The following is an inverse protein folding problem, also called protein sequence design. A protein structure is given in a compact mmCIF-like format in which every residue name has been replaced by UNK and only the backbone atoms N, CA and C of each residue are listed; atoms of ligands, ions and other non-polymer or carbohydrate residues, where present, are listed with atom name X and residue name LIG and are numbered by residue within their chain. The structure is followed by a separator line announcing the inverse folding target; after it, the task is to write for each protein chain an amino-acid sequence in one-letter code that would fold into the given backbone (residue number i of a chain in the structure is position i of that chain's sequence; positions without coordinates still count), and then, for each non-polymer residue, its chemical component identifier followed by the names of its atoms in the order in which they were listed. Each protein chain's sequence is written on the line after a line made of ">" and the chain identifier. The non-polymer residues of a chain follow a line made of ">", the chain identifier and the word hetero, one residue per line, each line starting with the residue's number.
data_IF_184865888679
#
_entry.id   IF_184865888679
#
_cell.length_a   1.000
_cell.length_b   1.000
_cell.length_c   1.000
_cell.angle_alpha   90.00
_cell.angle_beta   90.00
_cell.angle_gamma   90.00
#
_symmetry.space_group_name_H-M   'P 1'
#
loop_
_entity.id
_entity.type
_entity.pdbx_description
1 polymer ?
#
# COMPACT_ATOMS: atom_id res chain seq x y z
N UNK A 1 0.03 -0.75 18.82
CA UNK A 1 0.62 -1.65 19.59
C UNK A 1 1.52 -2.21 18.99
N UNK A 2 2.76 -1.64 18.82
CA UNK A 2 3.95 -2.09 18.02
C UNK A 2 3.60 -3.35 16.83
N UNK A 3 2.38 -2.72 15.54
CA UNK A 3 1.88 -3.54 14.99
C UNK A 3 1.66 -4.66 15.11
N UNK A 4 1.39 -5.45 16.31
CA UNK A 4 0.95 -6.59 16.79
C UNK A 4 -0.63 -6.64 16.87
N UNK A 5 -1.18 -5.67 16.01
CA UNK A 5 -2.86 -5.74 16.08
C UNK A 5 -3.79 -6.94 15.12
N UNK A 6 -3.09 -8.22 14.23
CA UNK A 6 -3.66 -8.49 13.63
C UNK A 6 -4.41 -10.02 14.28
N UNK A 7 -5.00 -9.91 16.02
CA UNK A 7 -5.56 -10.73 16.68
C UNK A 7 -6.31 -10.29 17.81
N UNK A 8 -6.60 -8.57 17.63
CA UNK A 8 -7.53 -7.89 18.15
C UNK A 8 -7.99 -6.92 17.77
N UNK A 9 -7.78 -6.74 16.34
CA UNK A 9 -8.49 -5.76 15.77
C UNK A 9 -9.66 -6.47 15.02
N UNK A 10 -10.89 -5.13 15.80
CA UNK A 10 -12.43 -5.86 15.48
C UNK A 10 -13.50 -4.00 15.38
N UNK A 11 -12.58 -3.33 14.26
CA UNK A 11 -12.97 -2.02 14.18
C UNK A 11 -12.26 -1.99 12.54
N UNK A 12 -12.84 -0.96 11.97
CA UNK A 12 -12.52 -0.35 10.27
C UNK A 12 -10.95 -0.08 10.43
N UNK A 13 -9.96 0.08 11.12
CA UNK A 13 -8.65 -0.13 10.88
C UNK A 13 -8.34 -1.77 10.86
N UNK A 14 -8.87 -3.03 11.32
CA UNK A 14 -9.23 -4.34 10.62
C UNK A 14 -9.11 -4.24 9.36
N UNK A 15 -9.35 -3.41 8.44
CA UNK A 15 -9.14 -3.39 6.71
C UNK A 15 -7.88 -3.54 6.15
N UNK A 16 -6.79 -2.55 7.41
CA UNK A 16 -5.74 -2.53 7.30
C UNK A 16 -4.60 -3.66 7.77
N UNK A 17 -4.99 -4.37 9.03
CA UNK A 17 -4.27 -5.50 9.58
C UNK A 17 -4.66 -6.54 9.63
N UNK A 18 -5.59 -6.85 9.77
CA UNK A 18 -6.35 -8.27 9.13
C UNK A 18 -7.78 -8.25 8.99
N UNK A 19 -8.23 -8.42 7.67
CA UNK A 19 -10.13 -8.54 7.70
C UNK A 19 -10.78 -9.46 8.14
N UNK A 20 -10.12 -10.37 8.39
CA UNK A 20 -10.88 -11.61 9.26
C UNK A 20 -11.74 -10.49 10.45
N UNK A 21 -11.06 -9.06 11.24
CA UNK A 21 -11.34 -8.55 12.45
C UNK A 21 -12.53 -7.37 11.76
N UNK A 22 -12.99 -7.37 10.49
CA UNK A 22 -14.52 -7.36 10.19
C UNK A 22 -15.40 -7.30 10.79
N UNK A 23 -14.86 -8.68 10.21
CA UNK A 23 -16.00 -9.65 11.22
C UNK A 23 -16.70 -8.95 12.68
N UNK A 24 -16.34 -8.50 13.21
CA UNK A 24 -17.00 -7.85 14.25
C UNK A 24 -17.36 -6.54 14.20
N UNK A 25 -17.18 -5.94 13.33
CA UNK A 25 -17.71 -4.67 13.36
C UNK A 25 -19.51 -4.32 13.21
N UNK A 26 -20.31 -3.68 13.97
CA UNK A 26 -21.75 -3.62 13.92
C UNK A 26 -22.41 -2.22 13.69
N UNK A 27 -23.16 -2.27 12.99
CA UNK A 27 -23.88 -1.04 12.22
C UNK A 27 -22.82 -0.84 11.12
N UNK A 28 -22.74 0.75 10.98
CA UNK A 28 -22.39 1.50 10.15
C UNK A 28 -21.42 2.38 10.65
N UNK A 29 -19.98 2.42 10.31
CA UNK A 29 -18.94 3.27 10.86
C UNK A 29 -17.98 3.99 9.98
N UNK A 30 -17.60 4.87 10.47
CA UNK A 30 -16.64 5.59 9.67
C UNK A 30 -15.46 5.93 10.53
N UNK A 31 -13.90 5.51 9.54
CA UNK A 31 -12.97 5.54 10.58
C UNK A 31 -12.16 6.73 9.87
N UNK A 32 -10.73 7.56 10.38
CA UNK A 32 -10.38 8.46 9.91
C UNK A 32 -9.28 8.39 10.70
N UNK A 33 -7.60 8.75 10.00
CA UNK A 33 -6.70 9.05 10.87
C UNK A 33 -5.89 9.56 10.07
N UNK A 34 -4.92 10.48 10.83
CA UNK A 34 -4.05 11.18 9.84
C UNK A 34 -2.73 11.26 10.95
N UNK A 35 -1.59 10.92 10.52
CA UNK A 35 -0.36 10.83 11.37
C UNK A 35 0.60 11.49 10.66
N UNK A 36 1.75 12.46 11.03
CA UNK A 36 2.63 13.36 10.65
C UNK A 36 4.02 12.23 11.07
N UNK A 37 4.38 12.13 9.92
CA UNK A 37 5.73 11.07 10.16
C UNK A 37 7.27 11.73 9.68
N UNK A 38 8.28 11.06 9.81
CA UNK A 38 9.44 11.16 10.07
C UNK A 38 9.77 12.03 8.33
N UNK A 39 10.94 12.95 8.73
CA UNK A 39 10.89 13.94 7.03
C UNK A 39 10.17 14.57 6.96
N UNK A 40 8.78 14.55 7.39
CA UNK A 40 7.87 15.27 7.05
C UNK A 40 6.47 14.97 5.83
N UNK A 41 6.78 13.73 6.18
CA UNK A 41 5.85 12.66 5.62
C UNK A 41 4.48 12.64 6.13
N UNK A 42 3.71 12.84 5.66
CA UNK A 42 2.23 12.16 5.85
C UNK A 42 1.32 11.39 5.62
N UNK A 43 1.08 10.75 6.64
CA UNK A 43 0.20 9.03 6.56
C UNK A 43 -0.98 9.71 6.90
N UNK A 44 -2.09 9.41 6.20
CA UNK A 44 -3.59 9.38 5.78
C UNK A 44 -4.21 8.19 5.25
N UNK A 45 -5.09 7.82 6.62
CA UNK A 45 -6.32 6.49 6.39
C UNK A 45 -7.70 6.66 6.52
N UNK A 46 -8.03 6.81 5.99
CA UNK A 46 -9.58 6.52 5.67
C UNK A 46 -10.67 5.54 5.93
N UNK A 47 -11.71 4.69 6.58
CA UNK A 47 -12.22 3.66 6.03
C UNK A 47 -14.12 4.13 6.28
N UNK A 48 -14.74 3.39 5.56
CA UNK A 48 -15.64 3.03 5.60
C UNK A 48 -16.69 1.90 5.76
N UNK A 49 -17.11 1.26 6.39
CA UNK A 49 -17.62 0.03 6.59
C UNK A 49 -19.26 0.33 7.24
N UNK A 50 -19.76 -0.77 6.78
CA UNK A 50 -21.06 -1.46 7.13
C UNK A 50 -21.32 -2.96 6.92
N UNK A 51 -21.99 -3.31 7.88
CA UNK A 51 -22.71 -4.74 8.32
C UNK A 51 -23.82 -5.10 7.30
N UNK A 52 -23.39 -6.35 6.21
CA UNK A 52 -24.88 -6.49 5.41
C UNK A 52 -25.16 -8.08 6.16
N UNK A 53 -26.40 -8.00 6.68
CA UNK A 53 -26.93 -9.05 7.17
C UNK A 53 -26.84 -10.22 6.63
N UNK A 54 -26.57 -11.23 6.86
CA UNK A 54 -26.13 -12.45 6.05
C UNK A 54 -25.02 -12.70 5.25
N UNK A 55 -24.40 -11.56 4.08
CA UNK A 55 -23.45 -11.59 3.67
C UNK A 55 -22.19 -11.75 4.77
N UNK A 56 -21.68 -10.09 5.69
CA UNK A 56 -20.93 -9.97 6.42
C UNK A 56 -20.32 -8.64 6.57
N UNK A 57 -19.44 -8.60 6.96
CA UNK A 57 -18.78 -6.89 6.99
C UNK A 57 -18.45 -6.56 5.74
N UNK A 58 -18.79 -5.30 4.93
CA UNK A 58 -18.30 -4.55 3.97
C UNK A 58 -17.33 -3.72 4.42
N UNK A 59 -16.30 -3.35 3.98
CA UNK A 59 -15.53 -1.90 4.01
C UNK A 59 -14.97 -1.66 2.80
N UNK A 60 -14.98 0.19 2.52
CA UNK A 60 -14.11 0.75 1.56
C UNK A 60 -12.78 1.57 2.54
N UNK A 61 -11.50 1.50 1.59
CA UNK A 61 -10.50 1.91 2.74
C UNK A 61 -9.40 2.89 1.60
N UNK A 62 -8.93 3.73 1.96
CA UNK A 62 -8.38 4.40 1.07
C UNK A 62 -7.04 4.61 2.32
N UNK A 63 -5.56 4.36 1.85
CA UNK A 63 -4.67 5.37 2.39
C UNK A 63 -3.39 5.84 1.57
N UNK A 64 -2.58 6.98 1.88
CA UNK A 64 -2.01 7.78 1.37
C UNK A 64 -0.71 7.84 2.17
N UNK A 65 0.04 8.10 1.35
CA UNK A 65 1.65 8.65 2.15
C UNK A 65 2.06 9.73 0.88
N UNK A 66 2.33 10.68 1.90
CA UNK A 66 2.94 11.72 1.13
C UNK A 66 4.09 12.04 1.34
N UNK A 67 5.17 13.00 0.52
CA UNK A 67 6.34 12.99 1.11
C UNK A 67 6.56 14.59 0.87
N UNK A 68 7.06 15.59 1.33
CA UNK A 68 7.02 17.01 0.65
C UNK A 68 7.88 17.26 -0.36
N UNK A 69 7.88 18.33 -1.20
CA UNK A 69 8.75 18.85 -1.96
C UNK A 69 9.95 19.06 -1.29
N UNK A 70 11.54 18.00 -1.61
CA UNK A 70 12.13 18.26 -1.51
C UNK A 70 12.99 18.69 -3.11
N UNK A 71 14.59 19.50 -2.76
CA UNK A 71 15.13 19.82 -3.98
C UNK A 71 15.74 18.91 -4.61
N UNK A 72 16.10 18.56 -6.39
CA UNK A 72 16.99 17.82 -6.65
C UNK A 72 18.57 18.63 -6.64
N UNK A 73 19.32 17.45 -6.18
CA UNK A 73 20.96 17.71 -6.43
C UNK A 73 21.85 16.91 -7.02
N UNK A 74 22.74 17.70 -7.59
CA UNK A 74 23.60 16.43 -8.42
C UNK A 74 25.13 17.07 -7.53
N UNK A 75 26.36 16.53 -7.91
CA UNK A 75 27.88 16.80 -7.49
C UNK A 75 27.84 18.07 -8.02
N UNK A 76 27.54 18.63 -9.32
CA UNK A 76 27.73 19.91 -10.05
C UNK A 76 26.93 21.35 -9.32
N UNK A 77 25.67 20.46 -9.04
CA UNK A 77 24.71 21.86 -8.24
C UNK A 77 24.10 21.33 -7.06
N UNK A 78 24.91 21.20 -5.56
CA UNK A 78 24.75 21.15 -4.07
C UNK A 78 23.37 21.61 -3.44
N UNK A 79 23.36 22.57 -4.11
CA UNK A 79 22.55 23.83 -3.54
C UNK A 79 21.13 23.34 -4.28
N UNK A 80 21.36 23.01 -5.39
CA UNK A 80 19.66 22.12 -5.97
C UNK A 80 19.78 22.32 -7.85
N UNK A 81 18.79 22.02 -8.27
CA UNK A 81 19.19 21.97 -9.86
C UNK A 81 18.16 22.96 -10.09
N UNK A 82 17.48 23.32 -9.18
CA UNK A 82 16.64 24.27 -9.63
C UNK A 82 14.59 23.59 -9.45
N UNK A 83 15.14 22.51 -10.00
CA UNK A 83 14.09 20.92 -10.16
C UNK A 83 13.55 20.80 -8.37
N UNK A 84 12.72 20.39 -8.50
CA UNK A 84 11.91 19.63 -7.06
C UNK A 84 11.22 18.30 -7.41
N UNK A 85 11.13 17.46 -6.15
CA UNK A 85 10.68 16.08 -6.48
C UNK A 85 9.77 16.04 -4.97
N UNK A 86 8.99 15.33 -5.13
CA UNK A 86 8.27 14.33 -4.40
C UNK A 86 7.90 13.15 -4.24
N UNK A 87 7.35 12.06 -3.31
CA UNK A 87 6.87 10.82 -3.76
C UNK A 87 5.24 10.89 -2.88
N UNK A 88 4.65 9.81 -3.60
CA UNK A 88 2.94 9.69 -3.15
C UNK A 88 2.46 8.43 -3.64
N UNK A 89 2.08 7.76 -2.28
CA UNK A 89 1.75 6.23 -2.50
C UNK A 89 0.31 6.35 -1.72
N UNK A 90 -0.89 5.91 -2.94
CA UNK A 90 -1.96 6.25 -2.91
C UNK A 90 -2.49 3.99 -2.96
N UNK A 91 -3.14 3.70 -1.65
CA UNK A 91 -4.09 2.26 -1.76
C UNK A 91 -5.44 2.46 -1.66
N UNK A 92 -6.09 2.01 -2.55
CA UNK A 92 -7.81 1.95 -2.39
C UNK A 92 -8.32 0.35 -2.48
N UNK A 93 -8.90 0.13 -1.06
CA UNK A 93 -9.08 -1.10 -1.08
C UNK A 93 -10.32 -1.66 -0.31
N UNK A 94 -11.34 -2.32 -0.92
CA UNK A 94 -12.38 -3.01 -0.84
C UNK A 94 -12.17 -4.55 -0.05
N UNK A 95 -12.65 -4.46 1.20
CA UNK A 95 -12.68 -5.70 2.55
C UNK A 95 -13.91 -6.25 2.48
N UNK A 96 -14.02 -7.57 2.74
CA UNK A 96 -15.02 -8.05 2.82
C UNK A 96 -14.56 -8.77 4.67
N UNK A 97 -15.38 -9.40 5.80
CA UNK A 97 -14.87 -10.07 6.74
C UNK A 97 -16.57 -10.47 7.24
N UNK A 98 -16.14 -11.88 7.64
CA UNK A 98 -17.23 -12.82 8.29
C UNK A 98 -17.00 -13.32 8.90
N UNK A 99 -17.62 -13.83 9.89
CA UNK A 99 -17.97 -14.97 11.17
C UNK A 99 -18.44 -15.87 10.56
N UNK A 100 -17.40 -17.14 10.11
CA UNK A 100 -17.98 -18.31 9.92
C UNK A 100 -18.78 -19.08 11.22
N UNK A 101 -18.06 -19.28 12.13
CA UNK A 101 -19.01 -20.15 13.57
C UNK A 101 -18.59 -18.80 14.40
N UNK A 102 -19.29 -19.12 15.77
CA UNK A 102 -18.94 -18.10 16.98
C UNK A 102 -17.34 -18.34 17.41
N UNK A 103 -16.33 -19.08 16.82
CA UNK A 103 -15.17 -18.94 16.99
C UNK A 103 -14.38 -18.85 15.85
N UNK A 104 -14.34 -18.80 14.90
CA UNK A 104 -13.79 -18.58 13.67
C UNK A 104 -14.32 -17.32 12.69
N UNK A 105 -13.18 -16.15 12.38
CA UNK A 105 -13.83 -15.12 11.47
C UNK A 105 -12.95 -15.30 10.00
N UNK A 106 -13.41 -15.29 9.21
CA UNK A 106 -12.64 -15.15 7.95
C UNK A 106 -12.51 -13.54 7.25
N UNK A 107 -11.59 -13.30 6.31
CA UNK A 107 -11.93 -12.20 5.59
C UNK A 107 -11.11 -11.61 4.50
N UNK A 108 -10.96 -11.13 3.66
CA UNK A 108 -10.65 -11.16 2.06
C UNK A 108 -10.62 -9.61 1.81
N UNK A 109 -9.50 -8.73 1.44
CA UNK A 109 -9.38 -7.74 0.70
C UNK A 109 -8.51 -7.69 -0.44
N UNK A 110 -9.22 -6.87 -1.54
CA UNK A 110 -8.45 -6.54 -2.83
C UNK A 110 -8.07 -4.86 -2.90
N UNK A 111 -6.77 -4.57 -3.08
CA UNK A 111 -6.23 -3.40 -3.31
C UNK A 111 -5.89 -2.86 -4.21
N UNK A 112 -6.34 -1.63 -4.83
CA UNK A 112 -5.42 -1.15 -5.89
C UNK A 112 -4.62 -0.33 -5.14
N UNK A 113 -2.98 -0.40 -5.69
CA UNK A 113 -1.97 0.38 -5.21
C UNK A 113 -1.17 1.40 -6.00
N UNK A 114 -1.28 2.60 -5.98
CA UNK A 114 -0.45 3.31 -6.71
C UNK A 114 0.55 4.12 -6.23
N UNK A 115 1.72 3.89 -7.39
CA UNK A 115 3.00 4.85 -6.25
C UNK A 115 3.48 5.37 -7.70
N UNK A 116 3.71 6.89 -6.87
CA UNK A 116 4.51 7.83 -7.96
C UNK A 116 5.92 8.37 -7.15
N UNK A 117 7.01 8.39 -7.92
CA UNK A 117 8.15 9.07 -7.49
C UNK A 117 8.58 10.14 -8.68
N UNK A 118 8.68 10.91 -8.10
CA UNK A 118 8.84 12.56 -9.39
C UNK A 118 8.25 12.21 -10.70
N UNK A 119 8.91 11.46 -11.62
CA UNK A 119 8.49 11.50 -12.93
C UNK A 119 8.33 9.98 -13.13
N UNK A 120 8.07 9.07 -12.08
CA UNK A 120 7.85 7.78 -12.66
C UNK A 120 6.93 7.37 -11.71
N UNK A 121 6.17 6.73 -11.89
CA UNK A 121 4.58 6.06 -11.41
C UNK A 121 4.85 4.43 -11.78
N UNK A 122 4.27 3.76 -10.54
CA UNK A 122 3.69 2.26 -11.02
C UNK A 122 2.71 1.94 -10.52
N UNK A 123 1.86 1.22 -10.54
CA UNK A 123 0.62 0.46 -10.47
C UNK A 123 0.34 -1.22 -10.01
N UNK A 124 -0.11 -1.55 -9.19
CA UNK A 124 -0.28 -3.20 -8.87
C UNK A 124 -1.44 -3.18 -8.28
N UNK A 125 -2.36 -4.35 -7.68
CA UNK A 125 -3.02 -5.02 -7.20
C UNK A 125 -2.96 -6.39 -6.32
N UNK A 126 -3.26 -5.85 -4.84
CA UNK A 126 -2.73 -6.92 -3.92
C UNK A 126 -4.06 -7.75 -3.33
N UNK A 127 -3.83 -8.75 -3.04
CA UNK A 127 -4.86 -9.33 -2.13
C UNK A 127 -4.74 -9.52 -0.70
N UNK A 128 -5.69 -9.31 0.37
CA UNK A 128 -5.30 -9.98 1.84
C UNK A 128 -6.16 -10.79 2.12
N UNK A 129 -5.54 -11.19 2.68
CA UNK A 129 -6.59 -12.45 3.50
C UNK A 129 -5.86 -12.95 5.27
N UNK A 130 -7.08 -12.80 5.85
CA UNK A 130 -7.06 -12.81 7.12
C UNK A 130 -8.19 -13.85 8.07
N UNK A 131 -7.29 -14.24 8.57
CA UNK A 131 -8.56 -14.98 9.77
C UNK A 131 -8.18 -14.95 11.20
N UNK A 132 -9.36 -14.95 12.55
CA UNK A 132 -9.18 -14.77 13.20
C UNK A 132 -9.79 -16.33 14.03
N UNK A 133 -9.65 -16.70 15.19
CA UNK A 133 -9.93 -17.56 15.67
C UNK A 133 -10.02 -17.67 17.40
N UNK A 134 -11.00 -17.47 17.86
CA UNK A 134 -11.42 -17.29 19.36
C UNK A 134 -11.09 -19.13 19.48
N UNK A 135 -9.77 -18.81 20.68
CA UNK A 135 -9.89 -20.24 21.27
C UNK A 135 -10.67 -20.76 22.27
N UNK A 136 -10.85 -21.78 22.59
CA UNK A 136 -11.43 -22.88 23.50
C UNK A 136 -11.29 -22.15 25.20
N UNK A 137 -9.73 -21.70 25.08
CA UNK A 137 -8.85 -21.18 26.13
C UNK A 137 -9.68 -19.33 26.54
N UNK A 138 -9.43 -19.43 27.47
CA UNK A 138 -9.99 -17.60 28.20
C UNK A 138 -9.26 -16.78 28.16
N UNK A 139 -9.48 -15.87 26.78
CA UNK A 139 -8.61 -14.79 26.37
C UNK A 139 -7.76 -15.16 25.93
N UNK A 140 -7.77 -16.13 25.15
CA UNK A 140 -6.87 -16.34 24.16
C UNK A 140 -7.74 -16.85 22.49
N UNK A 141 -6.79 -15.51 21.89
CA UNK A 141 -7.45 -15.51 20.34
C UNK A 141 -6.37 -16.05 19.65
N UNK A 142 -6.27 -16.64 18.42
CA UNK A 142 -5.24 -16.60 17.47
C UNK A 142 -5.83 -15.74 16.09
N UNK A 143 -4.51 -14.73 15.45
CA UNK A 143 -4.35 -14.08 14.22
C UNK A 143 -3.90 -14.64 13.47
N UNK A 144 -3.96 -14.64 12.03
CA UNK A 144 -3.37 -14.95 11.04
C UNK A 144 -3.74 -13.92 9.35
N UNK A 145 -2.75 -13.49 9.11
CA UNK A 145 -3.13 -12.68 8.11
C UNK A 145 -1.94 -12.83 7.12
N UNK A 146 -1.85 -12.95 5.65
CA UNK A 146 -1.35 -12.45 4.46
C UNK A 146 -1.38 -11.00 3.74
N UNK A 147 -1.18 -10.72 3.80
CA UNK A 147 -1.12 -9.00 3.62
C UNK A 147 0.10 -8.59 1.97
N UNK A 148 -1.10 -7.89 1.19
CA UNK A 148 -0.31 -7.55 0.05
C UNK A 148 0.49 -8.49 -1.02
N UNK A 149 -0.61 -9.84 -1.16
CA UNK A 149 -0.61 -10.46 -1.91
C UNK A 149 -0.40 -10.22 -3.08
N UNK A 150 -0.05 -9.95 -4.00
CA UNK A 150 0.48 -9.93 -5.41
C UNK A 150 1.48 -9.43 -6.56
N UNK A 151 1.64 -9.14 -7.67
CA UNK A 151 2.69 -8.84 -8.47
C UNK A 151 3.47 -7.71 -7.90
N UNK A 152 4.78 -7.46 -7.86
CA UNK A 152 5.78 -6.16 -7.91
C UNK A 152 5.21 -5.09 -8.25
N UNK A 153 5.55 -3.97 -7.61
CA UNK A 153 5.34 -2.40 -8.60
C UNK A 153 6.58 -2.28 -9.44
N UNK A 154 6.43 -2.40 -10.78
CA UNK A 154 7.05 -2.01 -11.37
C UNK A 154 7.17 0.20 -11.71
N UNK A 155 7.89 0.45 -11.74
CA UNK A 155 8.02 2.09 -12.21
C UNK A 155 8.36 2.47 -13.31
N UNK A 156 7.27 3.14 -14.02
CA UNK A 156 7.32 3.50 -15.38
C UNK A 156 7.72 5.18 -15.65
N UNK A 157 8.75 5.41 -16.33
CA UNK A 157 8.53 6.85 -16.37
C UNK A 157 9.62 7.61 -16.95
N UNK A 158 9.77 8.86 -17.27
CA UNK A 158 11.19 9.49 -17.70
C UNK A 158 12.58 9.18 -17.08
N UNK A 159 12.34 9.22 -15.73
CA UNK A 159 13.57 8.62 -15.05
C UNK A 159 14.26 7.33 -15.50
N UNK A 160 13.89 6.00 -16.22
CA UNK A 160 14.15 5.39 -16.30
C UNK A 160 14.55 4.99 -17.37
N UNK A 161 14.65 6.08 -18.67
CA UNK A 161 15.11 6.26 -19.56
C UNK A 161 16.17 6.90 -19.66
N UNK A 162 17.46 6.41 -20.39
CA UNK A 162 19.02 6.89 -20.59
C UNK A 162 19.34 6.40 -21.90
N UNK A 163 20.33 7.45 -22.29
CA UNK A 163 20.76 7.29 -23.41
C UNK A 163 22.17 6.78 -23.19
N UNK A 164 22.47 5.60 -23.87
CA UNK A 164 23.20 4.61 -24.13
C UNK A 164 23.84 4.70 -25.94
N UNK A 165 25.55 4.95 -25.91
CA UNK A 165 26.07 4.58 -27.06
C UNK A 165 26.24 2.81 -26.69
N UNK A 166 25.18 2.37 -27.74
CA UNK A 166 25.56 1.03 -28.07
C UNK A 166 27.19 0.52 -29.10
N UNK A 167 28.07 0.80 -29.35
CA UNK A 167 29.25 0.93 -29.90
C UNK A 167 30.03 1.98 -29.26
N UNK A 168 30.76 1.87 -28.09
CA UNK A 168 31.56 3.43 -27.41
C UNK A 168 32.97 3.25 -28.29
N UNK A 169 32.99 2.05 -28.88
CA UNK A 169 34.46 1.66 -29.53
C UNK A 169 34.48 2.34 -31.08
N UNK A 170 33.32 2.77 -31.56
CA UNK A 170 33.03 3.14 -33.29
C UNK A 170 32.51 4.17 -33.44
N UNK A 171 33.12 5.11 -33.68
CA UNK A 171 32.90 6.75 -34.27
C UNK A 171 31.86 7.36 -35.36
N UNK A 172 31.45 5.96 -35.64
CA UNK A 172 30.59 5.95 -37.03
C UNK A 172 29.28 5.51 -36.58
N UNK A 173 28.98 5.08 -35.28
CA UNK A 173 27.55 4.57 -35.12
C UNK A 173 26.21 6.07 -34.52
N UNK A 174 25.25 5.68 -34.06
CA UNK A 174 24.16 6.50 -33.34
C UNK A 174 24.80 6.97 -32.17
N UNK A 175 25.67 7.75 -31.46
CA UNK A 175 25.97 7.78 -30.22
C UNK A 175 24.86 7.72 -28.80
N UNK A 176 23.66 8.16 -29.12
CA UNK A 176 22.59 8.31 -28.50
C UNK A 176 21.45 6.90 -28.92
N UNK A 177 21.43 6.02 -28.55
CA UNK A 177 19.90 5.40 -28.38
C UNK A 177 19.22 5.28 -27.25
N UNK A 178 18.02 5.40 -26.88
CA UNK A 178 17.24 5.27 -25.70
C UNK A 178 17.03 3.98 -25.62
N UNK A 179 17.69 3.75 -24.35
CA UNK A 179 17.78 2.66 -23.58
C UNK A 179 16.76 2.85 -22.30
N UNK A 180 16.35 1.72 -21.54
CA UNK A 180 15.00 1.92 -20.82
C UNK A 180 15.70 1.17 -19.44
N UNK A 181 15.59 1.11 -18.24
CA UNK A 181 15.90 0.27 -17.10
C UNK A 181 14.40 -0.28 -17.45
N UNK A 182 14.86 -1.73 -17.28
CA UNK A 182 13.54 -2.65 -17.02
C UNK A 182 14.06 -3.12 -14.97
N UNK A 183 12.82 -2.37 -14.77
CA UNK A 183 12.44 -2.98 -12.81
C UNK A 183 11.90 -3.80 -12.81
N UNK A 184 12.21 -5.19 -11.59
CA UNK A 184 12.12 -6.39 -11.90
C UNK A 184 10.29 -6.01 -11.29
N UNK A 185 9.92 -7.12 -11.50
CA UNK A 185 8.69 -7.75 -11.53
C UNK A 185 8.11 -8.48 -10.11
#
# INVERSE_FOLDING_TARGET
>A
MGSANVAITNNLSSSFWNPAGLAHLKGIQVYFENNGWLAGTDYNFGSFGFEWPRVGVLSLSITMLTTPDDLVRTIENPTGTGEKFNAQDMSIGISIGKSLTNQLSLGASIKNIRQRIWHSTGQTIATDIGVQYKTPIKDIILGASIANFGNDISLIGRDMNLSVDPDPNNQGNIEFVNAQYETDV
#
